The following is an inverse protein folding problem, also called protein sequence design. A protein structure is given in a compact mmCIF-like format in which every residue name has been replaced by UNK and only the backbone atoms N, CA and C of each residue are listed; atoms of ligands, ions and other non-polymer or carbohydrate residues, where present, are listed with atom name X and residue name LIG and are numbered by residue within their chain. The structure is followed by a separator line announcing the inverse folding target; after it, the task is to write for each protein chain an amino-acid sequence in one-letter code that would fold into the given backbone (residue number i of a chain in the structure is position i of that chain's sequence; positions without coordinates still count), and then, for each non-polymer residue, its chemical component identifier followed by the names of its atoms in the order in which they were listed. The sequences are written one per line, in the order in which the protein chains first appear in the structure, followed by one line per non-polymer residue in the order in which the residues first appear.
data_IF_552382247805
#
_entry.id   IF_552382247805
#
_cell.length_a   1.000
_cell.length_b   1.000
_cell.length_c   1.000
_cell.angle_alpha   90.00
_cell.angle_beta   90.00
_cell.angle_gamma   90.00
#
_symmetry.space_group_name_H-M   'P 1'
#
loop_
_entity.id
_entity.type
_entity.pdbx_description
1 polymer ?
#
# COMPACT_ATOMS: atom_id res chain seq x y z
N UNK A 1 0.93 -1.06 21.36
CA UNK A 1 0.57 -0.03 19.48
C UNK A 1 0.80 -1.24 18.72
N UNK A 2 0.55 -2.77 18.86
CA UNK A 2 1.51 -3.77 17.76
C UNK A 2 -0.07 -3.99 17.19
N UNK A 3 -1.50 -3.55 17.09
CA UNK A 3 -2.89 -3.99 16.40
C UNK A 3 -3.19 -2.48 16.02
N UNK A 4 -2.19 -1.38 15.45
CA UNK A 4 -2.51 -0.83 14.44
C UNK A 4 -2.63 -0.99 13.28
N UNK A 5 -4.31 -1.45 12.32
CA UNK A 5 -4.18 -2.06 10.87
C UNK A 5 -4.83 -0.71 9.97
N UNK A 6 -5.08 -0.21 9.29
CA UNK A 6 -5.53 0.94 8.34
C UNK A 6 -5.14 0.77 6.60
N UNK A 7 -6.25 1.24 6.28
CA UNK A 7 -6.35 1.09 4.74
C UNK A 7 -5.95 2.05 4.20
N UNK A 8 -5.06 2.13 2.80
CA UNK A 8 -4.29 2.57 1.83
C UNK A 8 -5.23 2.74 0.85
N UNK A 9 -5.33 3.96 0.78
CA UNK A 9 -6.21 4.90 -0.78
C UNK A 9 -5.02 5.16 -1.48
N UNK A 10 -5.21 5.08 -2.82
CA UNK A 10 -4.31 5.54 -3.96
C UNK A 10 -5.25 5.21 -5.38
N UNK A 11 -4.85 6.40 -6.09
CA UNK A 11 -5.41 6.18 -7.87
C UNK A 11 -5.20 4.86 -8.19
N UNK A 12 -6.59 4.29 -8.09
CA UNK A 12 -5.68 2.70 -8.74
C UNK A 12 -6.58 2.77 -10.67
N UNK A 13 -5.82 2.47 -10.88
CA UNK A 13 -6.54 2.26 -12.71
C UNK A 13 -6.41 0.75 -13.12
N UNK A 14 -5.59 -0.09 -13.12
CA UNK A 14 -6.11 -1.45 -13.35
C UNK A 14 -5.98 -2.60 -12.35
N UNK A 15 -6.28 -2.44 -11.19
CA UNK A 15 -6.99 -2.96 -10.04
C UNK A 15 -5.57 -4.76 -10.24
N UNK A 16 -4.47 -4.76 -11.39
CA UNK A 16 -3.81 -5.83 -11.15
C UNK A 16 -2.58 -5.78 -11.33
N UNK A 17 -2.02 -4.80 -10.53
CA UNK A 17 -0.21 -4.42 -10.56
C UNK A 17 -0.20 -3.91 -12.16
N UNK A 18 -0.48 -3.91 -13.00
CA UNK A 18 -0.12 -3.93 -14.39
C UNK A 18 0.61 -2.19 -14.56
N UNK A 19 -0.57 -1.50 -14.19
CA UNK A 19 -0.31 -0.18 -14.48
C UNK A 19 0.64 1.08 -13.97
N UNK A 20 1.05 0.29 -12.77
CA UNK A 20 2.18 0.84 -11.61
C UNK A 20 0.91 2.20 -10.74
N UNK A 21 0.58 2.19 -11.37
CA UNK A 21 -0.81 3.80 -10.52
C UNK A 21 -0.63 3.67 -8.98
N UNK A 22 -0.76 2.17 -8.59
CA UNK A 22 -1.38 1.47 -7.36
C UNK A 22 -0.15 1.20 -6.53
N UNK A 23 1.26 1.64 -6.56
CA UNK A 23 2.70 1.23 -6.28
C UNK A 23 2.79 2.09 -5.11
N UNK A 24 3.46 2.06 -4.12
CA UNK A 24 4.37 2.74 -2.93
C UNK A 24 5.28 1.57 -3.00
N UNK A 25 6.81 3.03 -3.53
CA UNK A 25 7.69 1.34 -3.43
C UNK A 25 7.68 0.62 -4.08
N UNK A 26 8.01 -0.54 -3.47
CA UNK A 26 7.76 -1.88 -4.41
C UNK A 26 6.84 -2.14 -4.07
N UNK A 27 5.74 -2.11 -3.35
CA UNK A 27 4.31 -2.42 -2.98
C UNK A 27 3.09 -2.18 -3.85
N UNK A 28 2.08 -2.89 -4.41
CA UNK A 28 1.12 -2.72 -5.30
C UNK A 28 -0.17 -2.55 -4.31
N UNK A 29 -0.64 -1.62 -3.75
CA UNK A 29 -1.88 -1.77 -2.85
C UNK A 29 -3.08 -2.50 -3.69
N UNK A 30 -3.25 -2.31 -5.44
CA UNK A 30 -4.24 -3.14 -5.89
C UNK A 30 -3.87 -4.78 -5.98
N UNK A 31 -2.65 -5.18 -5.40
CA UNK A 31 -2.38 -6.46 -5.08
C UNK A 31 -1.85 -6.86 -4.16
N UNK A 32 -1.45 -6.26 -3.13
CA UNK A 32 -0.22 -6.67 -2.22
C UNK A 32 -1.23 -6.52 -1.08
N UNK A 33 -2.76 -5.23 -1.03
CA UNK A 33 -4.06 -5.53 -0.50
C UNK A 33 -3.87 -4.00 -0.19
N UNK A 34 -5.12 -3.08 0.15
CA UNK A 34 -5.02 -2.06 0.78
C UNK A 34 -4.88 -2.00 2.08
N UNK A 35 -4.93 -3.29 3.23
CA UNK A 35 -4.69 -3.19 4.55
C UNK A 35 -3.66 -3.60 5.00
N UNK A 36 -2.74 -2.54 5.37
CA UNK A 36 -1.61 -2.04 6.10
C UNK A 36 -1.30 -2.27 7.45
N UNK A 37 -0.36 -2.88 8.32
CA UNK A 37 -0.20 -2.90 9.83
C UNK A 37 0.48 -1.90 9.76
N UNK A 38 0.52 -0.98 10.83
CA UNK A 38 1.83 0.27 11.38
C UNK A 38 2.99 -0.23 11.20
N UNK A 39 3.24 -1.22 11.47
CA UNK A 39 4.91 -1.82 11.40
C UNK A 39 5.43 -1.74 9.95
N UNK A 40 4.61 -1.87 8.72
CA UNK A 40 4.78 -2.36 7.18
C UNK A 40 4.73 -0.52 7.16
N UNK A 41 3.64 -0.11 7.43
CA UNK A 41 3.71 1.37 6.82
C UNK A 41 5.14 2.05 7.37
N UNK A 42 5.68 1.96 8.20
CA UNK A 42 6.86 2.13 8.82
C UNK A 42 8.11 1.99 7.59
N UNK A 43 8.10 0.48 7.32
CA UNK A 43 9.02 -0.03 6.79
C UNK A 43 8.67 0.46 5.17
N UNK A 44 7.47 1.18 4.61
CA UNK A 44 7.21 1.59 3.19
C UNK A 44 8.00 2.93 3.17
N UNK A 45 8.36 3.64 4.61
CA UNK A 45 9.49 4.81 4.03
C UNK A 45 8.23 5.70 4.27
N UNK A 46 9.44 7.12 3.83
CA UNK A 46 8.44 8.34 3.50
C UNK A 46 8.15 8.49 2.14
N UNK A 47 7.57 7.47 1.18
CA UNK A 47 7.32 7.42 -0.03
C UNK A 47 5.74 7.93 -0.42
N UNK A 48 5.40 8.71 0.68
CA UNK A 48 3.83 9.02 0.57
C UNK A 48 3.53 10.53 -0.03
#
# INVERSE_FOLDING_TARGET
PQQIITTLEMKMKCGLGKCGRCNIGKVYICKDGPVFTYQQLKDLGNEF
#
